data_IF_158521379808
#
_entry.id   IF_158521379808
#
_cell.length_a   1.000
_cell.length_b   1.000
_cell.length_c   1.000
_cell.angle_alpha   90.00
_cell.angle_beta   90.00
_cell.angle_gamma   90.00
#
_symmetry.space_group_name_H-M   'P 1'
#
loop_
_entity.id
_entity.type
_entity.pdbx_description
1 polymer ?
#
# COMPACT_ATOMS: atom_id res chain seq x y z
N UNK A 1 -2.76 -12.84 7.97
CA UNK A 1 -2.05 -11.31 7.84
C UNK A 1 -0.91 -11.16 8.80
N UNK A 2 0.15 -11.27 8.87
CA UNK A 2 1.58 -11.00 9.45
C UNK A 2 1.88 -9.36 9.45
N UNK A 3 2.58 -8.70 10.80
CA UNK A 3 3.10 -7.84 10.64
C UNK A 3 4.32 -7.38 11.16
N UNK A 4 5.82 -6.98 10.38
CA UNK A 4 6.71 -6.66 10.91
C UNK A 4 7.12 -5.74 10.74
N UNK A 5 7.66 -4.86 11.86
CA UNK A 5 7.85 -3.74 12.28
C UNK A 5 9.45 -3.38 12.01
N UNK A 6 9.47 -2.72 11.09
CA UNK A 6 11.09 -2.17 10.52
C UNK A 6 11.35 -0.77 11.27
N UNK A 7 12.50 -1.15 12.33
CA UNK A 7 12.61 0.20 12.95
C UNK A 7 14.66 0.21 12.19
N UNK A 8 14.23 1.93 11.52
CA UNK A 8 15.26 2.54 11.26
C UNK A 8 15.48 3.24 12.34
N UNK A 9 16.43 3.85 12.54
CA UNK A 9 17.09 5.13 13.20
C UNK A 9 16.09 5.71 13.34
N UNK A 10 15.97 6.48 12.50
CA UNK A 10 14.96 7.89 12.27
C UNK A 10 13.63 7.62 11.88
N UNK A 11 13.42 6.89 11.63
CA UNK A 11 12.12 6.08 10.56
C UNK A 11 11.67 4.66 11.22
N UNK A 12 10.33 4.28 11.90
CA UNK A 12 9.85 3.18 11.56
C UNK A 12 8.88 2.89 11.06
N UNK A 13 8.62 1.51 10.37
CA UNK A 13 7.22 1.60 9.19
C UNK A 13 6.95 -0.23 8.88
N UNK A 14 5.73 -0.59 8.74
CA UNK A 14 5.05 -1.59 9.24
C UNK A 14 5.33 -2.40 8.09
N UNK A 15 5.88 -3.52 7.74
CA UNK A 15 5.38 -4.67 6.48
C UNK A 15 4.25 -5.37 6.66
N UNK A 16 2.99 -4.98 5.63
CA UNK A 16 2.29 -6.19 5.75
C UNK A 16 2.40 -7.05 4.94
N UNK A 17 2.22 -8.61 5.53
CA UNK A 17 2.66 -9.99 4.62
C UNK A 17 1.36 -10.43 5.00
N UNK A 18 0.38 -10.88 3.28
CA UNK A 18 -0.81 -11.65 3.50
C UNK A 18 -1.47 -11.74 1.92
N UNK A 19 -2.73 -12.55 2.14
CA UNK A 19 -3.15 -12.40 0.41
C UNK A 19 -4.15 -11.55 0.19
N UNK A 20 -4.57 -11.29 -0.76
CA UNK A 20 -5.19 -9.88 -0.69
C UNK A 20 -5.70 -8.47 -0.34
N UNK A 21 -4.45 -7.73 0.00
CA UNK A 21 -4.21 -7.02 1.10
C UNK A 21 -4.21 -4.88 0.29
N UNK A 22 -3.92 -5.44 -1.06
CA UNK A 22 -4.64 -4.27 -2.10
C UNK A 22 -6.53 -4.19 -2.24
N UNK A 23 -6.74 -5.57 -1.36
CA UNK A 23 -8.48 -5.21 -1.52
C UNK A 23 -9.00 -4.34 -0.20
N UNK A 24 -7.73 -3.90 0.56
CA UNK A 24 -7.76 -3.48 1.88
C UNK A 24 -7.56 -2.15 2.07
N UNK A 25 -8.45 -1.22 1.67
CA UNK A 25 -7.63 0.28 1.61
C UNK A 25 -7.68 0.92 2.80
N UNK A 26 -8.48 0.27 3.89
CA UNK A 26 -7.42 1.30 5.13
C UNK A 26 -6.50 0.56 5.64
N UNK A 27 -5.41 -0.36 5.22
CA UNK A 27 -4.05 -0.25 5.34
C UNK A 27 -3.47 0.68 4.81
N UNK A 28 -3.61 1.34 3.83
CA UNK A 28 -3.14 2.47 2.99
C UNK A 28 -3.50 3.82 3.73
N UNK A 29 -4.53 3.97 4.07
CA UNK A 29 -5.28 4.93 4.43
C UNK A 29 -4.32 5.36 6.11
N UNK A 30 -3.94 4.44 6.54
CA UNK A 30 -3.51 4.86 8.11
C UNK A 30 -2.18 5.66 7.69
N UNK A 31 -1.53 5.22 7.51
CA UNK A 31 0.00 5.99 6.18
C UNK A 31 -0.16 6.95 5.58
N UNK A 32 -1.51 7.33 5.31
CA UNK A 32 -1.33 8.10 3.93
C UNK A 32 -2.14 9.26 4.21
N UNK A 33 -1.89 10.25 5.39
CA UNK A 33 -3.12 11.15 5.42
C UNK A 33 -3.73 12.07 4.29
N UNK A 34 -3.23 12.16 3.20
CA UNK A 34 -3.97 12.82 2.06
C UNK A 34 -4.73 12.24 1.36
N UNK A 35 -5.82 12.91 0.98
CA UNK A 35 -6.88 12.41 0.05
C UNK A 35 -6.90 12.12 -1.62
N UNK A 36 -5.58 13.09 -2.02
CA UNK A 36 -4.69 12.74 -3.19
C UNK A 36 -3.86 12.02 -3.17
N UNK A 37 -3.60 11.52 -3.91
CA UNK A 37 -2.07 10.37 -3.96
C UNK A 37 -2.18 10.16 -5.97
N UNK A 38 -0.34 9.79 -6.28
CA UNK A 38 0.16 9.63 -7.27
C UNK A 38 0.79 8.05 -7.49
N UNK A 39 -0.39 6.86 -8.02
CA UNK A 39 0.15 5.90 -8.18
C UNK A 39 1.29 5.91 -9.61
N UNK A 40 2.62 4.82 -8.65
CA UNK A 40 3.38 5.22 -9.80
C UNK A 40 3.60 3.21 -10.43
N UNK A 41 3.43 2.66 -11.45
CA UNK A 41 4.05 1.50 -11.97
C UNK A 41 4.39 1.27 -13.50
N UNK A 42 4.78 -0.03 -14.02
CA UNK A 42 5.17 -0.22 -14.72
C UNK A 42 4.36 -0.77 -15.55
N UNK A 43 4.77 -0.53 -16.93
CA UNK A 43 3.70 -1.28 -18.58
C UNK A 43 2.87 -2.64 -18.16
N UNK A 44 3.84 -3.44 -17.64
CA UNK A 44 3.85 -4.50 -16.94
C UNK A 44 2.77 -5.00 -15.93
N UNK A 45 2.67 -3.97 -14.82
CA UNK A 45 2.02 -4.66 -13.99
C UNK A 45 0.62 -3.52 -13.16
N UNK A 46 1.13 -2.39 -14.27
CA UNK A 46 -0.54 -1.46 -14.74
C UNK A 46 -2.07 -2.08 -14.83
N UNK A 47 -1.56 -3.19 -16.18
CA UNK A 47 -2.76 -3.85 -16.37
C UNK A 47 -3.47 -5.08 -15.59
N UNK A 48 -2.72 -5.30 -14.42
CA UNK A 48 -2.85 -5.97 -13.61
C UNK A 48 -3.43 -6.09 -12.16
N UNK A 49 -2.81 -4.47 -11.84
CA UNK A 49 -3.77 -4.07 -10.34
C UNK A 49 -3.31 -2.69 -9.97
N UNK A 50 -3.20 -1.90 -11.49
CA UNK A 50 -3.80 -0.70 -11.08
C UNK A 50 -4.59 -0.18 -10.53
N UNK A 51 -5.96 -0.55 -11.00
CA UNK A 51 -7.30 -0.27 -10.77
C UNK A 51 -7.68 -0.73 -9.01
N UNK A 52 -6.86 -2.46 -8.79
CA UNK A 52 -7.05 -2.29 -7.29
C UNK A 52 -6.63 -1.17 -6.37
N UNK A 53 -5.19 -0.91 -6.84
CA UNK A 53 -4.58 -0.02 -6.01
C UNK A 53 -5.38 1.36 -5.97
N UNK A 54 -6.20 1.80 -6.98
CA UNK A 54 -6.85 3.37 -7.30
C UNK A 54 -8.25 3.52 -6.46
N UNK A 55 -8.85 2.12 -6.74
CA UNK A 55 -9.90 1.69 -6.06
C UNK A 55 -10.33 2.18 -4.48
N UNK A 56 -8.91 2.10 -3.72
CA UNK A 56 -8.53 2.10 -2.15
C UNK A 56 -8.43 3.96 -2.01
N UNK A 57 -8.30 5.16 -3.08
CA UNK A 57 -8.40 6.31 -2.67
C UNK A 57 -9.78 6.23 -2.29
#
# INVERSE_FOLDING_TARGET
>A
MKVVEVDLEDRSYPIYIGQGLLNRGELLRKHVPSKRVLVVTNETIAPLYLDRAQLMS
#
